data_IF_918385570182
#
_entry.id   IF_918385570182
#
_cell.length_a   1.000
_cell.length_b   1.000
_cell.length_c   1.000
_cell.angle_alpha   90.00
_cell.angle_beta   90.00
_cell.angle_gamma   90.00
#
_symmetry.space_group_name_H-M   'P 1'
#
loop_
_entity.id
_entity.type
_entity.pdbx_description
1 polymer ?
#
# COMPACT_ATOMS: atom_id res chain seq x y z
N UNK A 1 25.28 27.39 -5.29
CA UNK A 1 24.33 26.75 -5.18
C UNK A 1 23.54 27.35 -4.54
N UNK A 2 22.38 27.12 -5.25
CA UNK A 2 21.21 27.71 -4.34
C UNK A 2 20.99 26.76 -3.00
N UNK A 3 20.22 26.81 -2.14
CA UNK A 3 19.42 25.91 -0.92
C UNK A 3 18.37 25.03 -1.72
N UNK A 4 17.35 25.74 -2.60
CA UNK A 4 16.62 24.72 -3.09
C UNK A 4 17.52 23.25 -4.33
N UNK A 5 18.09 24.45 -4.73
CA UNK A 5 18.98 23.15 -5.63
C UNK A 5 19.34 21.87 -5.15
N UNK A 6 20.08 22.39 -3.54
CA UNK A 6 20.55 21.24 -2.42
C UNK A 6 19.85 20.54 -2.17
N UNK A 7 18.51 20.87 -1.78
CA UNK A 7 17.70 20.28 -1.33
C UNK A 7 17.20 19.06 -2.37
N UNK A 8 16.43 19.37 -3.47
CA UNK A 8 15.90 18.57 -4.81
C UNK A 8 17.56 17.19 -4.33
N UNK A 9 18.76 17.83 -4.84
CA UNK A 9 19.59 16.72 -4.76
C UNK A 9 19.25 15.46 -3.66
N UNK A 10 19.54 16.24 -2.48
CA UNK A 10 19.21 15.25 -1.57
C UNK A 10 18.24 14.50 -1.44
N UNK A 11 17.15 14.74 -1.67
CA UNK A 11 15.73 14.28 -2.12
C UNK A 11 16.05 13.05 -3.37
N UNK A 12 16.17 13.55 -3.97
CA UNK A 12 16.82 12.58 -4.82
C UNK A 12 17.96 11.61 -4.55
N UNK A 13 18.68 11.67 -3.64
CA UNK A 13 19.32 10.67 -3.50
C UNK A 13 19.45 9.38 -2.21
N UNK A 14 18.48 10.51 -1.25
CA UNK A 14 17.19 9.63 -0.34
C UNK A 14 16.50 8.27 -1.25
N UNK A 15 16.01 8.74 -2.08
CA UNK A 15 14.79 8.45 -2.84
C UNK A 15 15.79 7.05 -3.70
N UNK A 16 16.92 7.62 -4.26
CA UNK A 16 17.97 6.58 -4.64
C UNK A 16 18.23 5.56 -3.86
N UNK A 17 18.36 5.81 -2.55
CA UNK A 17 18.95 5.12 -1.76
C UNK A 17 18.05 3.88 -1.23
N UNK A 18 16.52 4.66 -0.75
CA UNK A 18 15.50 4.22 -0.50
C UNK A 18 15.56 3.22 -1.64
N UNK A 19 15.18 3.27 -2.61
CA UNK A 19 15.03 2.33 -3.83
C UNK A 19 16.09 1.39 -3.48
N UNK A 20 16.95 1.58 -3.52
CA UNK A 20 18.02 0.69 -3.19
C UNK A 20 17.76 -0.70 -1.38
N UNK A 21 17.45 -0.18 -0.98
CA UNK A 21 17.21 -0.44 0.22
C UNK A 21 15.73 -1.58 0.16
N UNK A 22 14.40 -0.87 -0.61
CA UNK A 22 13.59 -1.76 -0.64
C UNK A 22 14.50 -2.85 -1.54
N UNK A 23 14.64 -3.00 -2.79
CA UNK A 23 14.71 -4.10 -3.27
C UNK A 23 15.88 -5.15 -2.91
N UNK A 24 16.85 -4.90 -1.58
CA UNK A 24 17.27 -5.77 -1.22
C UNK A 24 16.70 -5.93 0.16
N UNK A 25 15.41 -5.79 0.22
CA UNK A 25 14.23 -6.19 1.55
C UNK A 25 14.80 -5.26 2.94
N UNK A 26 15.67 -4.34 2.87
CA UNK A 26 16.20 -3.75 4.16
C UNK A 26 15.01 -2.97 4.35
N UNK A 27 14.05 -3.23 4.75
CA UNK A 27 12.74 -2.09 4.97
C UNK A 27 12.98 -1.67 6.01
N UNK A 28 13.92 -1.82 6.94
CA UNK A 28 13.97 -1.11 8.18
C UNK A 28 15.03 0.34 7.89
N UNK A 29 15.83 0.19 6.73
CA UNK A 29 16.81 0.84 6.56
C UNK A 29 15.86 1.90 5.41
N UNK A 30 15.12 1.45 4.59
CA UNK A 30 14.16 1.95 3.74
C UNK A 30 13.37 2.98 4.46
N UNK A 31 12.94 2.79 5.73
CA UNK A 31 12.19 3.79 6.20
C UNK A 31 12.23 5.16 6.51
N UNK A 32 13.49 4.51 7.26
CA UNK A 32 14.74 6.10 7.37
C UNK A 32 14.62 7.28 5.93
N UNK A 33 14.44 6.94 4.84
CA UNK A 33 14.79 7.42 4.02
C UNK A 33 13.37 7.98 3.41
N UNK A 34 12.53 7.15 3.36
CA UNK A 34 11.31 7.43 2.82
C UNK A 34 10.79 8.38 3.92
N UNK A 35 10.83 8.18 5.08
CA UNK A 35 9.90 9.22 6.09
C UNK A 35 9.80 10.65 5.63
N UNK A 36 11.20 11.26 5.31
CA UNK A 36 10.96 13.02 4.92
C UNK A 36 10.91 12.92 3.69
N UNK A 37 10.84 12.21 2.62
CA UNK A 37 10.16 12.33 1.03
C UNK A 37 8.57 11.77 1.10
N UNK A 38 7.78 11.22 2.23
CA UNK A 38 6.87 11.06 2.31
C UNK A 38 5.80 12.25 2.74
N UNK A 39 6.47 12.82 2.70
CA UNK A 39 5.63 14.33 3.53
C UNK A 39 4.91 15.23 2.71
N UNK A 40 5.23 15.08 1.04
CA UNK A 40 5.30 15.80 -0.02
C UNK A 40 4.53 15.06 -1.44
N UNK A 41 3.12 14.81 -0.68
CA UNK A 41 2.40 13.36 -1.58
C UNK A 41 1.85 13.88 -3.27
N UNK A 42 2.47 15.82 -3.30
CA UNK A 42 1.41 16.32 -4.41
C UNK A 42 2.64 15.92 -5.73
N UNK A 43 3.79 15.56 -5.40
CA UNK A 43 4.64 14.74 -6.19
C UNK A 43 4.81 13.47 -6.12
N UNK A 44 5.45 13.19 -7.74
CA UNK A 44 5.23 11.93 -7.50
C UNK A 44 6.05 10.89 -6.61
N UNK A 45 7.30 11.44 -6.27
CA UNK A 45 8.43 10.62 -5.90
C UNK A 45 7.96 10.71 -4.52
N UNK A 46 7.08 11.87 -3.84
CA UNK A 46 6.42 11.67 -2.19
C UNK A 46 5.95 10.83 -2.13
N UNK A 47 4.73 10.18 -3.65
CA UNK A 47 3.10 9.88 -3.55
C UNK A 47 3.59 8.82 -3.53
N UNK A 48 5.24 7.97 -4.15
CA UNK A 48 5.01 6.88 -4.01
C UNK A 48 6.19 6.55 -2.63
N UNK A 49 6.99 7.46 -1.88
CA UNK A 49 7.34 6.94 -1.03
C UNK A 49 6.57 7.06 -0.02
N UNK A 50 5.37 8.13 0.18
CA UNK A 50 4.64 7.89 0.88
C UNK A 50 3.81 5.89 1.06
N UNK A 51 3.38 5.93 -0.21
CA UNK A 51 3.14 4.18 -0.42
C UNK A 51 4.38 3.43 0.44
N UNK A 52 5.39 3.25 -0.05
CA UNK A 52 6.33 2.77 -0.03
C UNK A 52 6.50 2.07 1.27
N UNK A 53 6.77 3.92 2.54
CA UNK A 53 6.83 4.02 3.46
C UNK A 53 5.34 2.81 4.61
N UNK A 54 4.37 3.23 3.50
CA UNK A 54 3.40 1.99 4.48
C UNK A 54 3.36 0.73 4.12
N UNK A 55 3.73 0.42 3.10
CA UNK A 55 4.29 -0.97 2.48
C UNK A 55 5.60 -1.62 3.19
N UNK A 56 6.05 -0.63 3.21
CA UNK A 56 7.62 -1.51 4.76
C UNK A 56 7.16 -1.76 5.68
N UNK A 57 6.48 -0.91 6.61
CA UNK A 57 6.12 -0.82 7.49
C UNK A 57 4.81 -2.14 8.07
N UNK A 58 4.69 -2.41 6.86
CA UNK A 58 3.65 -3.74 6.77
C UNK A 58 4.54 -5.27 6.44
N UNK A 59 5.88 -4.99 5.96
CA UNK A 59 6.88 -5.76 5.66
C UNK A 59 7.35 -6.43 6.95
N UNK A 60 7.25 -5.40 7.79
CA UNK A 60 8.33 -5.38 9.20
C UNK A 60 7.65 -5.66 10.27
N UNK A 61 6.04 -6.17 9.76
CA UNK A 61 5.06 -6.42 11.02
C UNK A 61 4.13 -5.50 11.60
N UNK A 62 5.29 -4.33 11.16
CA UNK A 62 4.46 -3.07 12.01
C UNK A 62 2.72 -2.44 11.55
N UNK A 63 1.57 -3.55 11.96
CA UNK A 63 0.72 -3.09 10.99
C UNK A 63 0.12 -1.93 10.64
N UNK A 64 0.07 -1.58 12.40
CA UNK A 64 -1.05 -0.37 12.88
C UNK A 64 -0.03 1.41 11.96
N UNK A 65 0.99 0.94 12.41
CA UNK A 65 2.09 1.76 11.33
C UNK A 65 1.68 2.02 9.75
N UNK A 66 1.57 0.94 9.43
CA UNK A 66 1.47 0.75 7.91
C UNK A 66 0.10 1.60 7.82
N UNK A 67 -1.17 0.64 8.62
CA UNK A 67 -2.46 1.54 8.82
C UNK A 67 -2.66 2.81 8.38
N UNK A 68 -1.67 3.78 9.66
CA UNK A 68 -1.89 4.88 9.50
C UNK A 68 -1.34 5.94 8.72
N UNK A 69 -0.67 5.38 8.23
CA UNK A 69 0.62 5.97 6.89
C UNK A 69 -0.48 5.90 5.62
N UNK A 70 -1.07 5.06 5.52
CA UNK A 70 -2.44 4.77 4.02
C UNK A 70 -3.35 5.97 4.93
N UNK A 71 -3.77 6.05 6.19
CA UNK A 71 -5.00 6.91 6.09
C UNK A 71 -4.74 8.24 6.08
N UNK A 72 -3.17 8.44 6.44
CA UNK A 72 -2.93 9.91 6.53
C UNK A 72 -2.91 10.19 5.04
N UNK A 73 -2.47 9.25 4.13
CA UNK A 73 -2.48 9.46 2.70
C UNK A 73 -3.77 9.92 1.84
N UNK A 74 -4.89 9.59 2.66
CA UNK A 74 -6.02 9.29 2.08
C UNK A 74 -6.74 10.87 2.72
N UNK A 75 -6.05 11.48 3.48
CA UNK A 75 -6.39 12.79 4.27
C UNK A 75 -5.54 13.77 3.57
N UNK A 76 -4.58 13.46 2.51
CA UNK A 76 -3.72 14.13 2.50
C UNK A 76 -4.24 14.69 0.97
N UNK A 77 -3.81 16.24 0.09
CA UNK A 77 -4.07 16.46 -1.08
C UNK A 77 -3.55 15.78 -1.98
N UNK A 78 -3.37 15.53 -3.04
CA UNK A 78 -2.74 14.75 -4.06
C UNK A 78 -3.44 14.28 -5.35
N UNK A 79 -2.91 14.76 -6.51
CA UNK A 79 -2.77 14.08 -7.69
C UNK A 79 -2.67 12.40 -8.52
N UNK A 80 -1.70 12.31 -7.25
CA UNK A 80 -1.08 10.91 -7.87
C UNK A 80 -2.20 10.05 -7.37
N UNK A 81 -3.34 9.65 -8.16
CA UNK A 81 -4.14 8.62 -7.50
C UNK A 81 -3.31 7.51 -7.84
N UNK A 82 -2.22 6.84 -8.81
CA UNK A 82 -2.05 5.57 -8.44
C UNK A 82 -1.18 5.11 -6.95
N UNK A 83 -0.32 5.80 -6.72
CA UNK A 83 0.28 5.79 -5.08
C UNK A 83 -0.71 5.41 -4.33
N UNK A 84 -1.96 6.47 -4.57
CA UNK A 84 -2.69 6.35 -3.44
C UNK A 84 -3.50 5.08 -3.36
N UNK A 85 -4.13 4.93 -4.37
CA UNK A 85 -4.80 3.27 -4.87
C UNK A 85 -4.10 2.00 -4.63
N UNK A 86 -2.83 2.08 -4.55
CA UNK A 86 -1.74 1.33 -4.43
C UNK A 86 -2.24 0.97 -2.90
N UNK A 87 -2.04 2.53 -2.25
CA UNK A 87 -2.30 2.61 -0.58
C UNK A 87 -3.38 1.83 -0.15
N UNK A 88 -4.70 2.08 -0.68
CA UNK A 88 -5.94 1.54 -0.54
C UNK A 88 -5.43 -0.01 -0.55
N UNK A 89 -5.16 -0.66 -1.96
CA UNK A 89 -4.88 -2.12 -1.60
C UNK A 89 -4.11 -2.33 -0.90
N UNK A 90 -3.04 -2.01 0.01
CA UNK A 90 -2.40 -1.95 0.99
C UNK A 90 -2.97 -2.35 1.81
N UNK A 91 -4.17 -1.70 2.36
CA UNK A 91 -5.35 -1.61 3.22
C UNK A 91 -6.46 -3.02 3.07
N UNK A 92 -6.23 -2.88 2.30
CA UNK A 92 -6.91 -4.46 1.93
C UNK A 92 -6.19 -5.37 2.88
N UNK A 93 -4.70 -5.63 2.09
CA UNK A 93 -4.21 -6.69 2.51
C UNK A 93 -3.86 -6.97 3.87
N UNK A 94 -3.93 -5.51 4.51
CA UNK A 94 -4.01 -5.17 5.83
C UNK A 94 -5.07 -6.18 6.80
N UNK A 95 -6.01 -5.62 5.98
CA UNK A 95 -7.30 -6.21 6.78
C UNK A 95 -7.51 -7.73 6.46
N UNK A 96 -7.15 -8.26 5.59
CA UNK A 96 -7.06 -9.78 5.21
C UNK A 96 -6.02 -10.19 6.13
N UNK A 97 -4.87 -9.63 6.72
CA UNK A 97 -4.13 -10.20 7.70
C UNK A 97 -4.66 -10.26 8.95
N UNK A 98 -5.80 -9.34 9.28
CA UNK A 98 -6.65 -9.06 10.48
C UNK A 98 -7.34 -10.23 10.64
N UNK A 99 -7.82 -10.99 9.47
CA UNK A 99 -9.17 -12.60 9.35
C UNK A 99 -10.24 -11.02 9.13
N UNK A 100 -10.50 -9.92 8.53
CA UNK A 100 -11.46 -9.01 8.47
C UNK A 100 -11.56 -9.27 6.53
N UNK A 101 -12.09 -10.34 6.27
CA UNK A 101 -12.45 -10.24 4.98
C UNK A 101 -13.59 -9.78 4.27
N UNK A 102 -14.45 -9.24 5.14
CA UNK A 102 -15.35 -8.40 4.46
C UNK A 102 -14.87 -6.84 4.24
N UNK A 103 -14.53 -6.59 5.55
CA UNK A 103 -13.71 -4.93 4.98
C UNK A 103 -12.87 -4.52 3.96
N UNK A 104 -11.86 -5.78 4.05
CA UNK A 104 -10.99 -5.89 2.46
C UNK A 104 -11.61 -5.50 1.36
N UNK A 105 -12.34 -6.72 1.39
CA UNK A 105 -13.57 -7.07 -0.15
C UNK A 105 -14.44 -5.40 -0.43
N UNK A 106 -14.83 -4.12 1.04
CA UNK A 106 -15.08 -3.43 0.75
C UNK A 106 -14.47 -2.32 0.11
N UNK A 107 -13.24 -2.17 0.82
CA UNK A 107 -11.83 -1.49 0.26
C UNK A 107 -11.93 -1.85 -1.54
N UNK A 108 -11.56 -2.88 -1.93
CA UNK A 108 -11.29 -2.97 -3.50
C UNK A 108 -12.76 -3.10 -4.53
N UNK A 109 -13.44 -3.24 -3.77
CA UNK A 109 -14.87 -2.82 -4.88
C UNK A 109 -15.24 -1.71 -4.64
N UNK A 110 -14.60 -0.62 -3.67
CA UNK A 110 -14.78 0.65 -3.61
C UNK A 110 -13.81 1.59 -4.70
N UNK A 111 -12.73 1.19 -4.26
CA UNK A 111 -12.01 1.14 -5.47
C UNK A 111 -11.80 0.80 -6.85
N UNK A 112 -12.18 -0.26 -7.10
CA UNK A 112 -12.61 -0.53 -8.68
C UNK A 112 -14.10 -0.08 -9.04
N UNK A 113 -14.75 0.66 -8.15
CA UNK A 113 -15.65 1.00 -9.06
C UNK A 113 -15.36 2.76 -9.09
N UNK A 114 -14.78 3.42 -8.23
CA UNK A 114 -13.91 4.70 -8.36
C UNK A 114 -12.71 5.02 -8.95
N UNK A 115 -12.13 4.01 -9.20
CA UNK A 115 -10.33 4.50 -10.23
C UNK A 115 -10.94 3.82 -11.45
N UNK A 116 -10.13 5.11 -12.44
CA UNK A 116 -10.48 5.40 -13.62
C UNK A 116 -9.61 5.35 -14.40
N UNK A 117 -7.91 5.15 -13.78
CA UNK A 117 -6.90 5.31 -14.70
C UNK A 117 -6.83 4.42 -15.49
N UNK A 118 -6.13 4.30 -16.83
CA UNK A 118 -5.44 3.27 -17.60
C UNK A 118 -3.83 2.06 -17.38
N UNK A 119 -4.30 1.94 -16.43
CA UNK A 119 -2.96 1.07 -15.84
C UNK A 119 -3.70 -0.05 -15.03
N UNK A 120 -2.37 -0.87 -13.96
CA UNK A 120 -2.09 -2.37 -13.40
C UNK A 120 -3.34 -2.13 -12.01
N UNK A 121 -4.05 -0.84 -12.28
CA UNK A 121 -4.90 -1.19 -10.63
C UNK A 121 -5.87 -1.88 -10.47
N UNK A 122 -6.86 -2.01 -12.14
CA UNK A 122 -7.69 -2.50 -12.48
C UNK A 122 -7.29 -4.14 -12.39
N UNK A 123 -6.42 -4.52 -12.48
CA UNK A 123 -6.07 -6.09 -13.03
C UNK A 123 -5.58 -6.43 -11.44
N UNK A 124 -4.90 -5.64 -11.08
CA UNK A 124 -4.71 -5.83 -9.34
C UNK A 124 -5.52 -6.30 -8.80
N UNK A 125 -6.53 -5.15 -8.44
CA UNK A 125 -8.11 -5.38 -7.86
C UNK A 125 -9.03 -6.67 -8.05
N UNK A 126 -8.80 -7.28 -9.39
CA UNK A 126 -9.83 -8.19 -10.01
C UNK A 126 -8.95 -9.53 -9.69
N UNK A 127 -7.48 -9.62 -9.29
CA UNK A 127 -7.14 -10.92 -8.76
C UNK A 127 -7.42 -11.25 -7.31
N UNK A 128 -7.38 -10.07 -6.88
CA UNK A 128 -7.31 -9.92 -5.59
C UNK A 128 -8.75 -10.30 -5.11
N UNK A 129 -9.52 -10.07 -5.68
CA UNK A 129 -11.01 -10.38 -5.31
C UNK A 129 -11.52 -11.53 -5.84
N UNK A 130 -10.78 -12.31 -6.69
CA UNK A 130 -11.02 -13.78 -7.08
C UNK A 130 -10.17 -14.04 -5.74
N UNK A 131 -9.26 -14.14 -5.33
CA UNK A 131 -8.29 -14.36 -4.23
C UNK A 131 -9.19 -14.72 -3.00
N UNK A 132 -10.23 -14.01 -2.45
CA UNK A 132 -10.71 -13.86 -1.61
C UNK A 132 -12.01 -14.82 -1.93
N UNK A 133 -12.87 -14.84 -2.77
CA UNK A 133 -13.73 -15.37 -3.26
C UNK A 133 -13.16 -16.83 -3.13
N UNK A 134 -11.84 -17.11 -3.61
CA UNK A 134 -11.45 -18.89 -3.31
C UNK A 134 -11.19 -19.43 -1.70
N UNK A 135 -10.88 -18.00 -0.71
CA UNK A 135 -10.86 -18.31 0.17
C UNK A 135 -11.72 -18.76 0.72
N UNK A 136 -13.07 -17.64 1.12
CA UNK A 136 -14.46 -17.93 0.95
C UNK A 136 -14.73 -19.32 0.78
N UNK A 137 -14.74 -20.14 -0.41
CA UNK A 137 -15.60 -21.25 -1.00
C UNK A 137 -14.56 -22.19 -0.17
N UNK A 138 -13.49 -22.28 -0.16
CA UNK A 138 -12.73 -23.25 1.13
C UNK A 138 -13.14 -23.57 2.50
N UNK A 139 -13.51 -22.18 2.91
CA UNK A 139 -13.96 -22.43 4.31
C UNK A 139 -14.73 -22.78 4.64
N UNK A 140 -15.77 -22.69 3.76
CA UNK A 140 -17.41 -22.82 3.92
C UNK A 140 -17.25 -24.18 3.54
N UNK A 141 -16.62 -25.12 2.39
CA UNK A 141 -16.27 -26.53 2.00
C UNK A 141 -16.07 -27.41 3.77
N UNK A 142 -14.74 -26.73 4.50
CA UNK A 142 -14.21 -27.41 5.51
C UNK A 142 -15.46 -27.52 6.82
N UNK A 143 -16.02 -25.96 6.61
CA UNK A 143 -17.28 -26.53 8.03
C UNK A 143 -18.27 -27.40 7.68
N UNK A 144 -18.50 -27.44 6.57
CA UNK A 144 -19.32 -28.35 5.96
C UNK A 144 -19.06 -30.19 5.99
N UNK A 145 -17.53 -30.77 5.73
CA UNK A 145 -17.01 -31.69 6.34
C UNK A 145 -16.76 -31.69 7.59
N UNK A 146 -16.40 -31.23 8.59
CA UNK A 146 -16.12 -30.78 9.82
C UNK A 146 -17.65 -31.38 10.35
N UNK A 147 -18.57 -30.88 10.28
CA UNK A 147 -20.39 -31.04 10.95
C UNK A 147 -20.79 -32.24 10.39
N UNK A 148 -19.82 -32.93 9.07
CA UNK A 148 -20.46 -34.12 8.61
C UNK A 148 -19.56 -35.87 9.40
N UNK A 149 -18.72 -35.22 10.16
CA UNK A 149 -17.75 -36.16 10.85
C UNK A 149 -18.49 -36.68 12.55
#
# INVERSE_FOLDING_TARGET
MSLSVCRVLRQEALYCRAKAHLKEKQYGLAVVDLTPLSKEVRTAMGAEAKYQLAHAYFQLGSIELAEQEVMSFTQMQTSQQYWLAKSLILLADINIQRNDIFQAKQYLLALQTNYRQEDDIQSIIVEKLVALEEMNINEEVNEIEEDTL
#
